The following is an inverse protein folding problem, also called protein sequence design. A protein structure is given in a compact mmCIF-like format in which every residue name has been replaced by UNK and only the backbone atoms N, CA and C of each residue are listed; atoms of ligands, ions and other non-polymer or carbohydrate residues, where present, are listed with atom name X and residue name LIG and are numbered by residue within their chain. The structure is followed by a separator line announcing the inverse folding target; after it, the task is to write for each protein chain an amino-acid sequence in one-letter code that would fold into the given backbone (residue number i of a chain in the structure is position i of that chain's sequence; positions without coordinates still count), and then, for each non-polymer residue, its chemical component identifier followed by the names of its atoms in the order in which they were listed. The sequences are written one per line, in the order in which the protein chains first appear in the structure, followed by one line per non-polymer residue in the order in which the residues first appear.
data_IF_491044264061
#
_entry.id   IF_491044264061
#
_cell.length_a   1.000
_cell.length_b   1.000
_cell.length_c   1.000
_cell.angle_alpha   90.00
_cell.angle_beta   90.00
_cell.angle_gamma   90.00
#
_symmetry.space_group_name_H-M   'P 1'
#
loop_
_entity.id
_entity.type
_entity.pdbx_description
1 polymer ?
#
# COMPACT_ATOMS: atom_id res chain seq x y z
N UNK A 1 -7.75 0.48 13.06
CA UNK A 1 -6.49 -0.46 13.88
C UNK A 1 -6.33 0.13 15.55
N UNK A 2 -5.59 0.94 15.44
CA UNK A 2 -5.02 1.61 16.98
C UNK A 2 -5.98 1.24 17.89
N UNK A 3 -7.04 1.43 17.88
CA UNK A 3 -8.18 1.54 18.54
C UNK A 3 -8.57 0.19 19.40
N UNK A 4 -8.90 -0.67 18.10
CA UNK A 4 -9.32 -1.77 18.01
C UNK A 4 -8.28 -2.63 19.05
N UNK A 5 -6.76 -2.39 18.38
CA UNK A 5 -5.77 -3.52 19.71
C UNK A 5 -5.66 -2.92 20.67
N UNK A 6 -5.90 -1.56 21.01
CA UNK A 6 -5.95 -1.44 22.90
C UNK A 6 -7.03 -2.07 23.10
N UNK A 7 -8.35 -1.73 23.08
CA UNK A 7 -9.47 -2.29 23.34
C UNK A 7 -9.32 -3.90 23.54
N UNK A 8 -9.47 -4.45 22.20
CA UNK A 8 -9.92 -5.99 21.83
C UNK A 8 -8.62 -6.67 21.97
N UNK A 9 -7.37 -6.23 22.05
CA UNK A 9 -5.88 -7.23 22.11
C UNK A 9 -4.99 -6.52 22.78
N UNK A 10 -5.40 -5.66 24.56
CA UNK A 10 -4.55 -5.69 25.49
C UNK A 10 -3.13 -4.89 24.93
N UNK A 11 -3.75 -4.24 23.97
CA UNK A 11 -2.27 -3.30 23.28
C UNK A 11 -0.80 -3.59 22.65
N UNK A 12 -1.63 -5.16 22.83
CA UNK A 12 -0.44 -6.16 21.30
C UNK A 12 -1.02 -6.01 20.17
N UNK A 13 -0.22 -5.87 19.46
CA UNK A 13 -0.38 -6.33 17.76
C UNK A 13 -0.67 -7.81 17.73
N UNK A 14 -1.65 -8.13 17.12
CA UNK A 14 -1.52 -9.65 16.22
C UNK A 14 -1.39 -10.24 15.49
N UNK A 15 -0.24 -11.27 15.67
CA UNK A 15 0.89 -11.57 14.91
C UNK A 15 0.10 -12.58 13.52
N UNK A 16 -1.37 -13.12 13.81
CA UNK A 16 -1.83 -13.77 12.69
C UNK A 16 -2.49 -12.95 11.62
N UNK A 17 -2.22 -13.21 10.49
CA UNK A 17 -2.86 -12.45 9.59
C UNK A 17 -4.19 -12.31 8.92
N UNK A 18 -5.13 -13.35 9.20
CA UNK A 18 -6.30 -13.13 9.05
C UNK A 18 -6.77 -12.23 10.27
N UNK A 19 -6.86 -11.96 11.48
CA UNK A 19 -6.76 -11.20 12.81
C UNK A 19 -6.51 -9.98 12.12
N UNK A 20 -5.25 -9.72 11.57
CA UNK A 20 -4.76 -8.70 11.29
C UNK A 20 -5.61 -8.40 10.24
N UNK A 21 -5.87 -8.88 9.12
CA UNK A 21 -6.94 -8.31 7.86
C UNK A 21 -8.26 -7.81 8.44
N UNK A 22 -8.61 -8.28 9.64
CA UNK A 22 -9.70 -7.65 10.42
C UNK A 22 -9.65 -6.28 10.90
N UNK A 23 -8.50 -5.57 11.22
CA UNK A 23 -8.37 -4.46 11.56
C UNK A 23 -8.58 -3.22 10.59
N UNK A 24 -9.37 -1.95 11.05
CA UNK A 24 -9.70 -1.28 10.14
C UNK A 24 -8.35 -0.61 9.13
N UNK A 25 -8.56 -0.44 8.19
CA UNK A 25 -7.42 0.11 7.12
C UNK A 25 -6.21 -1.29 6.56
N UNK A 26 -6.10 -2.17 7.23
CA UNK A 26 -5.85 -3.17 7.02
C UNK A 26 -5.50 -4.21 6.17
N UNK A 27 -5.30 -4.16 4.70
CA UNK A 27 -5.14 -5.00 3.97
C UNK A 27 -4.26 -6.38 3.52
N UNK A 28 -4.29 -6.82 2.89
CA UNK A 28 -3.77 -8.38 2.50
C UNK A 28 -2.09 -8.19 3.15
N UNK A 29 -1.78 -7.09 1.66
CA UNK A 29 -0.34 -7.03 1.70
C UNK A 29 0.34 -6.63 3.27
N UNK A 30 -0.32 -5.74 3.79
CA UNK A 30 0.14 -4.75 5.05
C UNK A 30 -0.12 -5.82 6.15
N UNK A 31 -1.14 -6.55 6.21
CA UNK A 31 -1.19 -8.10 7.05
C UNK A 31 -0.11 -8.91 7.14
N UNK A 32 0.36 -9.44 5.79
CA UNK A 32 1.67 -9.97 5.42
C UNK A 32 2.73 -9.21 5.91
N UNK A 33 2.94 -8.11 5.44
CA UNK A 33 4.37 -7.86 5.66
C UNK A 33 4.47 -6.81 7.05
N UNK A 34 3.38 -7.14 7.94
CA UNK A 34 3.33 -7.16 9.56
C UNK A 34 3.89 -8.21 10.15
N UNK A 35 2.75 -9.33 9.75
CA UNK A 35 3.21 -10.64 10.21
C UNK A 35 5.16 -11.36 9.81
N UNK A 36 5.17 -10.65 8.68
CA UNK A 36 6.75 -11.20 8.17
C UNK A 36 7.86 -10.35 8.92
N UNK A 37 7.84 -9.20 8.50
CA UNK A 37 9.00 -8.14 9.09
C UNK A 37 8.95 -8.14 10.42
N UNK A 38 7.33 -8.02 11.84
CA UNK A 38 7.78 -7.75 12.90
C UNK A 38 7.40 -8.96 13.45
N UNK A 39 6.66 -9.80 12.96
CA UNK A 39 6.59 -11.01 14.03
C UNK A 39 7.28 -12.54 13.24
N UNK A 40 8.73 -12.26 11.95
CA UNK A 40 9.28 -12.99 11.46
C UNK A 40 8.72 -14.17 10.66
N UNK A 41 7.77 -13.92 10.52
CA UNK A 41 7.04 -15.12 9.76
C UNK A 41 7.11 -14.95 8.12
N UNK A 42 7.14 -16.32 7.90
CA UNK A 42 7.34 -16.36 6.46
C UNK A 42 5.58 -16.37 5.32
N UNK A 43 5.97 -15.03 4.42
CA UNK A 43 4.80 -14.94 3.76
C UNK A 43 5.24 -14.14 2.61
N UNK A 44 4.05 -14.61 1.34
CA UNK A 44 4.71 -14.18 0.15
C UNK A 44 4.06 -12.51 0.16
N UNK A 45 5.13 -11.65 0.54
CA UNK A 45 5.13 -10.09 0.22
C UNK A 45 5.20 -9.72 -0.29
N UNK A 46 4.07 -9.43 -1.57
CA UNK A 46 4.35 -8.51 -2.76
C UNK A 46 3.76 -7.13 -2.84
N UNK A 47 4.93 -6.58 -2.49
CA UNK A 47 5.16 -5.02 -2.88
C UNK A 47 5.42 -4.45 -4.46
N UNK A 48 4.92 -3.22 -4.53
CA UNK A 48 5.26 -3.49 -6.20
C UNK A 48 6.63 -2.99 -6.35
N UNK A 49 7.67 -2.89 -5.50
CA UNK A 49 9.34 -3.03 -5.82
C UNK A 49 9.54 -4.52 -5.72
N UNK A 50 9.15 -5.71 -5.03
CA UNK A 50 9.29 -6.92 -5.03
C UNK A 50 8.56 -7.39 -6.13
N UNK A 51 7.53 -7.33 -6.33
CA UNK A 51 6.67 -7.82 -7.72
C UNK A 51 7.34 -7.06 -9.02
N UNK A 52 7.90 -6.00 -9.24
CA UNK A 52 8.67 -5.51 -10.42
C UNK A 52 10.50 -6.78 -10.67
N UNK A 53 10.59 -6.66 -9.38
CA UNK A 53 11.86 -7.18 -9.46
C UNK A 53 11.42 -8.94 -10.20
N UNK A 54 10.65 -9.70 -9.58
CA UNK A 54 10.51 -10.94 -10.05
C UNK A 54 9.75 -10.82 -11.47
N UNK A 55 9.30 -9.50 -12.47
CA UNK A 55 8.64 -9.28 -13.63
C UNK A 55 9.94 -9.71 -14.49
N UNK A 56 11.01 -8.30 -14.18
CA UNK A 56 12.36 -8.63 -14.76
C UNK A 56 12.97 -9.60 -14.95
N UNK A 57 13.48 -9.56 -13.83
CA UNK A 57 14.03 -11.27 -13.20
C UNK A 57 13.54 -12.55 -14.14
N UNK A 58 12.21 -12.69 -13.33
CA UNK A 58 11.71 -14.65 -13.67
C UNK A 58 10.98 -14.59 -14.95
N UNK A 59 9.90 -13.35 -15.16
CA UNK A 59 8.95 -13.50 -16.12
C UNK A 59 9.97 -12.64 -17.45
N UNK A 60 10.62 -11.67 -17.50
CA UNK A 60 11.58 -10.81 -18.62
C UNK A 60 10.68 -10.00 -18.76
N UNK A 61 9.59 -9.03 -18.03
CA UNK A 61 8.56 -8.34 -18.23
C UNK A 61 8.99 -6.82 -17.53
N UNK A 62 9.28 -5.77 -18.48
CA UNK A 62 9.44 -4.42 -17.84
C UNK A 62 9.06 -4.04 -16.50
N UNK A 63 7.48 -4.73 -16.39
CA UNK A 63 6.35 -4.54 -15.41
C UNK A 63 5.44 -5.23 -14.79
N UNK A 64 5.39 -5.49 -13.38
CA UNK A 64 4.33 -6.34 -13.23
C UNK A 64 3.14 -5.65 -13.88
N UNK A 65 2.18 -6.57 -14.05
CA UNK A 65 0.33 -6.68 -13.96
C UNK A 65 0.19 -5.25 -12.77
N UNK A 66 -1.07 -4.54 -13.27
CA UNK A 66 -1.91 -3.63 -12.64
C UNK A 66 -2.21 -4.04 -11.08
N UNK A 67 -2.61 -4.88 -11.03
CA UNK A 67 -3.09 -5.55 -9.89
C UNK A 67 -2.40 -7.32 -9.62
N UNK A 68 -2.04 -7.69 -8.33
CA UNK A 68 -1.38 -9.09 -8.09
C UNK A 68 -2.16 -9.56 -8.74
N UNK A 69 -1.89 -11.04 -9.33
CA UNK A 69 -2.56 -11.97 -9.85
C UNK A 69 -2.66 -12.62 -9.27
N UNK A 70 -3.29 -13.96 -9.39
CA UNK A 70 -3.64 -15.79 -8.15
C UNK A 70 -1.79 -15.47 -8.62
N UNK A 71 -1.79 -15.93 -9.71
CA UNK A 71 0.20 -16.85 -9.84
C UNK A 71 1.16 -15.89 -8.86
N UNK A 72 1.00 -14.27 -9.08
CA UNK A 72 1.76 -14.11 -7.92
C UNK A 72 1.38 -14.11 -6.16
N UNK A 73 0.02 -14.43 -5.99
CA UNK A 73 -0.27 -14.38 -4.76
C UNK A 73 0.42 -15.50 -4.35
N UNK A 74 0.22 -16.98 -5.50
CA UNK A 74 0.29 -18.47 -4.89
C UNK A 74 1.14 -19.28 -5.43
N UNK A 75 1.86 -18.76 -6.40
CA UNK A 75 2.58 -19.44 -7.35
C UNK A 75 4.09 -19.16 -6.67
N UNK A 76 4.36 -17.71 -6.34
CA UNK A 76 5.30 -17.37 -5.93
C UNK A 76 6.52 -18.18 -4.65
N UNK A 77 7.61 -18.08 -4.30
CA UNK A 77 8.02 -18.68 -3.62
C UNK A 77 7.72 -17.81 -2.27
N UNK A 78 7.69 -18.70 -0.77
CA UNK A 78 7.32 -17.58 0.00
C UNK A 78 8.95 -17.55 0.75
N UNK A 79 8.95 -16.15 1.07
CA UNK A 79 10.41 -15.95 1.61
C UNK A 79 10.11 -15.30 3.58
N UNK A 80 11.18 -15.98 4.18
CA UNK A 80 12.03 -15.51 5.41
C UNK A 80 12.25 -13.83 5.20
N UNK A 81 11.87 -13.12 6.36
CA UNK A 81 11.78 -11.54 6.69
C UNK A 81 13.00 -10.95 5.88
N UNK A 82 14.53 -11.53 5.89
CA UNK A 82 15.37 -10.93 5.63
C UNK A 82 15.63 -10.90 4.12
N UNK A 83 14.98 -12.20 3.76
CA UNK A 83 14.74 -12.31 1.62
C UNK A 83 13.48 -11.21 1.04
N UNK A 84 12.77 -11.14 2.06
CA UNK A 84 11.82 -10.00 1.74
C UNK A 84 11.95 -8.90 1.82
N UNK A 85 13.06 -8.37 2.68
CA UNK A 85 13.55 -6.87 3.06
C UNK A 85 14.58 -6.74 1.80
N UNK A 86 15.73 -7.84 1.62
CA UNK A 86 16.36 -7.56 0.56
C UNK A 86 15.86 -7.24 -0.38
N UNK A 87 14.73 -8.00 -1.37
CA UNK A 87 14.40 -7.84 -2.40
C UNK A 87 13.45 -6.94 -2.75
N UNK A 88 12.87 -6.08 -1.66
CA UNK A 88 12.04 -4.99 -1.46
C UNK A 88 13.33 -3.50 -1.91
N UNK A 89 14.42 -4.12 -1.41
CA UNK A 89 15.33 -2.66 -0.66
C UNK A 89 15.68 -3.09 -2.39
N UNK A 90 16.55 -3.93 -3.01
CA UNK A 90 16.99 -3.90 -4.17
C UNK A 90 15.96 -3.30 -5.52
N UNK A 91 14.52 -3.91 -5.18
CA UNK A 91 13.67 -3.02 -6.06
C UNK A 91 13.58 -1.48 -5.52
N UNK A 92 14.06 -1.14 -4.53
CA UNK A 92 13.78 0.28 -4.17
C UNK A 92 15.16 1.24 -4.45
N UNK A 93 15.68 0.81 -4.36
CA UNK A 93 17.07 1.67 -4.80
C UNK A 93 17.67 0.93 -6.18
N UNK A 94 17.99 0.52 -6.75
CA UNK A 94 18.87 -0.29 -7.96
C UNK A 94 17.49 -0.85 -9.02
N UNK A 95 16.94 -1.68 -8.98
CA UNK A 95 16.11 -1.97 -10.30
C UNK A 95 14.39 -1.52 -9.52
N UNK A 96 14.75 0.01 -9.90
CA UNK A 96 13.71 1.18 -10.11
C UNK A 96 12.91 1.15 -11.14
N UNK A 97 11.77 1.90 -10.97
CA UNK A 97 10.82 1.59 -12.06
C UNK A 97 10.99 2.42 -13.58
N UNK A 98 12.15 3.49 -13.19
CA UNK A 98 12.86 4.62 -14.26
C UNK A 98 14.33 4.11 -14.12
N UNK A 99 14.76 4.00 -15.03
CA UNK A 99 16.26 4.15 -14.95
C UNK A 99 17.18 3.25 -13.60
N UNK A 100 16.76 1.91 -13.85
CA UNK A 100 17.60 1.02 -13.38
C UNK A 100 18.87 0.92 -13.34
N UNK A 101 19.61 0.74 -12.25
CA UNK A 101 21.06 0.30 -12.05
C UNK A 101 21.56 -0.96 -12.09
N UNK A 102 21.39 -1.48 -13.58
CA UNK A 102 21.15 -2.92 -13.75
C UNK A 102 23.06 -3.33 -13.71
N UNK A 103 23.73 -2.31 -13.83
CA UNK A 103 25.36 -2.34 -13.45
C UNK A 103 25.87 -3.02 -12.05
N UNK A 104 24.71 -1.95 -11.30
CA UNK A 104 24.84 -2.51 -9.62
C UNK A 104 24.18 -4.00 -9.23
N UNK A 105 23.50 -4.51 -9.97
CA UNK A 105 22.27 -5.64 -9.41
C UNK A 105 23.03 -6.99 -9.38
N UNK A 106 23.30 -7.05 -7.78
CA UNK A 106 23.29 -8.55 -7.50
C UNK A 106 22.87 -9.78 -8.38
N UNK A 107 22.09 -9.61 -9.04
CA UNK A 107 21.36 -10.74 -9.84
C UNK A 107 20.93 -10.49 -11.59
N UNK A 108 21.88 -9.25 -11.66
CA UNK A 108 22.12 -8.87 -13.18
C UNK A 108 21.76 -10.26 -14.28
N UNK A 109 22.99 -11.09 -13.77
CA UNK A 109 23.50 -12.31 -14.73
C UNK A 109 22.24 -13.33 -15.30
N UNK A 110 21.32 -13.22 -14.12
CA UNK A 110 20.20 -14.11 -14.37
C UNK A 110 19.18 -13.42 -14.71
N UNK A 111 18.87 -12.05 -15.00
CA UNK A 111 17.83 -11.26 -14.90
C UNK A 111 17.49 -11.56 -16.29
N UNK A 112 16.33 -12.31 -17.13
CA UNK A 112 15.69 -12.40 -18.02
C UNK A 112 15.32 -10.75 -19.08
N UNK A 113 14.50 -10.22 -17.97
CA UNK A 113 14.42 -8.96 -18.91
C UNK A 113 15.79 -7.93 -19.54
N UNK A 114 17.24 -8.20 -18.43
CA UNK A 114 18.27 -7.58 -19.18
C UNK A 114 18.65 -7.98 -20.11
N UNK A 115 18.67 -9.74 -20.02
CA UNK A 115 19.09 -10.32 -21.32
C UNK A 115 18.27 -9.95 -22.91
N UNK A 116 17.27 -9.99 -22.33
CA UNK A 116 16.37 -9.69 -23.57
C UNK A 116 16.71 -8.45 -24.16
N UNK A 117 17.11 -7.78 -24.22
CA UNK A 117 17.72 -6.03 -24.20
C UNK A 117 16.54 -4.93 -23.30
N UNK A 118 16.14 -5.48 -22.57
CA UNK A 118 15.40 -4.18 -21.78
C UNK A 118 13.88 -4.35 -22.92
N UNK A 119 13.41 -4.94 -23.10
CA UNK A 119 12.17 -4.81 -23.75
C UNK A 119 10.90 -4.02 -23.06
N UNK A 120 10.87 -2.80 -24.03
CA UNK A 120 9.64 -1.85 -22.82
C UNK A 120 7.86 -2.74 -22.93
N UNK A 121 7.14 -2.21 -21.78
CA UNK A 121 5.77 -2.69 -21.80
C UNK A 121 5.03 -2.35 -22.65
N UNK A 122 4.25 -3.14 -23.35
CA UNK A 122 3.35 -2.60 -24.52
C UNK A 122 2.06 -2.13 -23.89
N UNK A 123 2.31 -2.41 -22.53
CA UNK A 123 0.72 -1.64 -21.97
C UNK A 123 1.38 -0.38 -21.24
N UNK A 124 0.34 0.80 -22.05
CA UNK A 124 0.62 1.81 -21.21
C UNK A 124 0.21 2.47 -19.63
N UNK A 125 1.36 2.90 -19.18
CA UNK A 125 0.96 2.94 -17.46
C UNK A 125 0.21 4.09 -17.81
N UNK A 126 -1.27 4.80 -17.07
CA UNK A 126 -2.02 5.71 -16.34
C UNK A 126 -1.18 5.96 -15.34
N UNK A 127 -0.39 6.81 -15.13
CA UNK A 127 0.36 7.51 -13.83
C UNK A 127 -1.06 8.66 -13.60
N UNK A 128 -1.70 8.02 -12.88
CA UNK A 128 -2.58 8.83 -12.04
C UNK A 128 -1.87 9.99 -11.56
N UNK A 129 -2.02 11.33 -11.83
CA UNK A 129 -1.90 12.52 -10.57
C UNK A 129 -1.80 12.13 -9.44
N UNK A 130 -1.47 12.85 -8.25
CA UNK A 130 -1.70 12.86 -7.23
C UNK A 130 -2.82 13.57 -6.39
N UNK A 131 -2.54 14.67 -7.06
CA UNK A 131 -3.38 15.90 -7.26
C UNK A 131 -5.21 14.91 -7.87
N UNK A 132 -6.19 15.58 -6.49
CA UNK A 132 -7.34 15.14 -7.47
C UNK A 132 -7.97 13.36 -6.71
N UNK A 133 -7.02 13.07 -6.48
CA UNK A 133 -7.16 11.49 -5.93
C UNK A 133 -8.33 11.17 -4.86
N UNK A 134 -8.96 10.39 -4.29
CA UNK A 134 -9.89 9.76 -3.37
C UNK A 134 -8.69 9.84 -2.02
N UNK A 135 -7.20 9.37 -2.00
CA UNK A 135 -6.78 9.29 -1.10
C UNK A 135 -6.16 10.41 -0.61
N UNK A 136 -5.50 11.80 -1.43
CA UNK A 136 -5.93 13.42 -0.94
C UNK A 136 -6.60 13.80 -0.66
N UNK A 137 -7.75 13.61 -0.90
CA UNK A 137 -8.83 14.44 -0.30
C UNK A 137 -9.09 13.91 0.96
N UNK A 138 -9.34 12.58 1.54
CA UNK A 138 -9.32 11.39 2.50
C UNK A 138 -8.08 12.07 3.83
N UNK A 139 -7.03 12.21 3.21
CA UNK A 139 -5.64 12.92 3.88
C UNK A 139 -5.95 14.36 4.45
N UNK A 140 -6.75 14.65 3.26
CA UNK A 140 -7.47 16.23 3.55
C UNK A 140 -8.06 16.37 4.17
N UNK A 141 -9.31 15.54 4.66
CA UNK A 141 -10.05 15.90 5.61
C UNK A 141 -9.54 15.85 6.94
N UNK A 142 -8.71 14.58 6.77
CA UNK A 142 -8.27 14.21 8.75
C UNK A 142 -7.13 14.76 8.85
N UNK A 143 -6.09 15.46 7.80
CA UNK A 143 -5.44 16.52 8.44
C UNK A 143 -6.05 17.65 8.90
N UNK A 144 -7.10 18.04 8.30
CA UNK A 144 -8.19 19.29 8.93
C UNK A 144 -8.92 19.71 10.06
N UNK A 145 -9.03 18.12 10.33
CA UNK A 145 -9.96 17.34 11.54
C UNK A 145 -9.01 17.57 13.06
N UNK A 146 -7.55 17.00 12.45
CA UNK A 146 -6.19 17.03 13.02
C UNK A 146 -5.99 18.47 14.17
N UNK A 147 -6.08 19.23 12.91
CA UNK A 147 -5.95 20.89 13.23
C UNK A 147 -6.98 21.73 13.57
N UNK A 148 -7.85 21.01 13.91
CA UNK A 148 -9.12 21.86 14.48
C UNK A 148 -9.55 21.10 15.54
N UNK A 149 -9.76 21.97 17.12
CA UNK A 149 -9.96 21.71 17.95
C UNK A 149 -11.89 21.58 18.64
N UNK A 150 -12.71 21.35 17.12
CA UNK A 150 -13.58 21.64 17.24
C UNK A 150 -14.65 21.06 16.05
N UNK A 151 -15.75 20.16 16.00
CA UNK A 151 -16.86 19.44 14.77
C UNK A 151 -16.71 20.80 13.68
N UNK A 152 -16.24 20.61 12.18
CA UNK A 152 -16.24 20.79 11.17
C UNK A 152 -17.41 20.77 10.28
N UNK A 153 -18.18 22.22 9.38
CA UNK A 153 -19.07 21.39 8.86
C UNK A 153 -18.15 21.19 7.24
N UNK A 154 -19.43 20.80 6.20
CA UNK A 154 -18.96 20.46 5.14
C UNK A 154 -17.89 21.61 4.30
N UNK A 155 -18.36 22.37 4.67
CA UNK A 155 -17.59 24.11 3.66
C UNK A 155 -16.39 24.29 4.11
N UNK A 156 -16.16 23.92 5.50
CA UNK A 156 -15.10 23.96 6.26
C UNK A 156 -13.73 23.08 5.24
N UNK A 157 -13.76 22.06 4.92
CA UNK A 157 -12.90 21.42 4.23
C UNK A 157 -12.28 21.59 3.08
N UNK A 158 -12.51 22.85 1.78
CA UNK A 158 -12.03 23.52 1.06
C UNK A 158 -11.78 22.85 0.06
N UNK A 159 -12.32 21.77 -0.03
CA UNK A 159 -12.04 20.82 -1.59
C UNK A 159 -12.68 21.21 -2.55
N UNK A 160 -12.29 20.88 -3.63
CA UNK A 160 -12.58 21.77 -5.08
C UNK A 160 -14.08 20.86 -5.52
N UNK A 161 -13.78 19.49 -5.68
CA UNK A 161 -14.54 18.67 -6.25
C UNK A 161 -15.78 17.85 -4.82
N UNK A 162 -16.87 18.69 -4.71
CA UNK A 162 -17.93 18.18 -3.77
C UNK A 162 -18.37 16.60 -3.94
N UNK A 163 -18.68 16.10 -4.73
CA UNK A 163 -18.96 14.78 -4.83
C UNK A 163 -17.51 13.92 -3.83
N UNK A 164 -16.43 14.23 -4.46
CA UNK A 164 -15.76 13.22 -4.06
C UNK A 164 -15.43 13.45 -2.62
N UNK A 165 -15.36 14.82 -1.89
CA UNK A 165 -15.24 14.97 -0.45
C UNK A 165 -16.35 14.60 0.22
N UNK A 166 -17.64 13.85 0.10
CA UNK A 166 -19.17 13.91 0.51
C UNK A 166 -18.51 11.94 0.49
N UNK A 167 -18.62 11.56 -0.30
CA UNK A 167 -17.98 10.13 -0.63
C UNK A 167 -17.16 9.70 0.45
N UNK A 168 -16.14 11.00 0.31
CA UNK A 168 -14.56 9.98 1.27
C UNK A 168 -15.28 10.71 2.48
N UNK A 169 -15.79 12.35 3.00
CA UNK A 169 -16.31 11.85 4.60
C UNK A 169 -17.40 10.39 4.91
N UNK A 170 -18.00 9.86 3.97
CA UNK A 170 -19.12 8.83 4.66
C UNK A 170 -18.26 7.29 4.50
N UNK A 171 -17.17 6.96 3.51
CA UNK A 171 -16.39 6.07 3.84
C UNK A 171 -15.42 6.47 4.94
N UNK A 172 -15.01 7.69 5.50
CA UNK A 172 -14.42 7.80 6.54
C UNK A 172 -14.66 7.51 7.86
N UNK A 173 -15.90 7.51 8.07
CA UNK A 173 -17.26 7.60 8.97
C UNK A 173 -17.64 5.93 9.05
N UNK A 174 -17.90 5.07 7.91
CA UNK A 174 -17.96 3.67 7.90
C UNK A 174 -16.71 3.13 8.45
N UNK A 175 -15.20 3.84 8.46
CA UNK A 175 -14.48 3.21 8.84
C UNK A 175 -14.18 3.44 9.71
N UNK A 176 -14.68 4.32 10.34
CA UNK A 176 -14.12 4.38 12.28
C UNK A 176 -13.46 5.53 12.48
N UNK A 177 -12.64 5.93 11.59
CA UNK A 177 -12.44 7.14 11.30
C UNK A 177 -12.62 8.29 11.81
N UNK A 178 -13.77 8.84 11.56
CA UNK A 178 -14.37 10.18 11.51
C UNK A 178 -15.69 10.23 12.26
N UNK A 179 -15.75 10.60 12.95
CA UNK A 179 -18.00 10.85 13.10
C UNK A 179 -18.58 11.94 13.24
N UNK A 180 -19.75 11.88 12.91
CA UNK A 180 -20.87 12.95 12.56
C UNK A 180 -21.95 13.09 13.47
N UNK A 181 -21.74 14.06 13.78
CA UNK A 181 -22.76 14.67 14.70
C UNK A 181 -23.73 16.23 14.13
N UNK A 182 -25.03 16.20 14.06
CA UNK A 182 -25.77 17.56 13.76
C UNK A 182 -25.02 18.51 12.55
N UNK A 183 -24.59 17.82 11.51
CA UNK A 183 -23.67 17.81 10.29
C UNK A 183 -22.73 18.55 10.63
N UNK A 184 -22.21 18.20 11.29
CA UNK A 184 -20.28 18.09 11.89
C UNK A 184 -19.67 16.99 11.77
N UNK A 185 -18.60 16.97 11.42
CA UNK A 185 -17.47 16.15 11.56
C UNK A 185 -16.65 16.16 12.44
N UNK A 186 -16.27 15.37 12.96
CA UNK A 186 -14.76 15.01 14.25
C UNK A 186 -14.22 13.89 14.11
N UNK A 187 -12.98 14.23 14.76
CA UNK A 187 -12.51 12.93 14.68
C UNK A 187 -12.85 11.82 15.95
N UNK A 188 -12.89 10.31 15.35
CA UNK A 188 -13.85 9.80 16.02
C UNK A 188 -12.86 9.63 17.46
N UNK A 189 -13.64 9.33 18.14
CA UNK A 189 -13.07 9.37 20.41
C UNK A 189 -12.76 8.16 20.15
#
# INVERSE_FOLDING_TARGET
AAKVIASDFDNQVPQDVETLKALPGVGDYTAKAIATFAFGQSHNVMDINIRRVFARLIDGEQHPKQSADKRERQERPVFGPTWSAAVMELGALICTAKNPLCDLCPVATSCLWLRNGKPPSMQPRKAQAWAGTKRQCRGAILQRLRESDRPLRLEEFNWQEKSQLEVALAELIEEGFIQASNSRYSLAK
#
